data_IF_075049639137
#
_entry.id   IF_075049639137
#
_cell.length_a   1.000
_cell.length_b   1.000
_cell.length_c   1.000
_cell.angle_alpha   90.00
_cell.angle_beta   90.00
_cell.angle_gamma   90.00
#
_symmetry.space_group_name_H-M   'P 1'
#
loop_
_entity.id
_entity.type
_entity.pdbx_description
1 polymer ?
#
# COMPACT_ATOMS: atom_id res chain seq x y z
N UNK A 1 28.45 22.46 -13.35
CA UNK A 1 27.26 21.64 -13.19
C UNK A 1 26.60 21.26 -14.53
N UNK A 2 26.42 22.13 -15.07
CA UNK A 2 25.27 21.38 -16.78
C UNK A 2 26.32 20.42 -17.58
N UNK A 3 27.50 20.94 -17.55
CA UNK A 3 28.61 20.19 -18.58
C UNK A 3 28.74 18.74 -18.19
N UNK A 4 28.81 18.40 -16.58
CA UNK A 4 29.27 17.30 -15.72
C UNK A 4 27.58 16.78 -15.97
N UNK A 5 26.68 17.33 -16.21
CA UNK A 5 25.14 16.55 -16.20
C UNK A 5 25.44 16.18 -18.27
N UNK A 6 25.97 16.88 -18.77
CA UNK A 6 25.98 16.64 -20.20
C UNK A 6 27.12 15.34 -20.28
N UNK A 7 28.32 15.32 -19.67
CA UNK A 7 28.96 14.07 -19.60
C UNK A 7 28.66 12.98 -19.46
N UNK A 8 27.69 12.88 -18.07
CA UNK A 8 26.55 11.77 -17.69
C UNK A 8 25.44 11.48 -18.55
N UNK A 9 24.95 12.12 -19.22
CA UNK A 9 24.17 11.65 -20.35
C UNK A 9 24.66 10.98 -21.59
N UNK A 10 26.23 11.61 -22.07
CA UNK A 10 26.48 11.27 -22.94
C UNK A 10 26.96 9.65 -22.65
N UNK A 11 28.27 9.67 -21.43
CA UNK A 11 28.23 8.16 -20.90
C UNK A 11 26.79 7.15 -20.49
N UNK A 12 25.93 7.32 -20.57
CA UNK A 12 24.75 6.51 -20.74
C UNK A 12 23.75 6.91 -22.18
N UNK A 13 24.26 7.56 -22.48
CA UNK A 13 23.57 7.20 -23.95
C UNK A 13 24.31 6.51 -25.05
N UNK A 14 26.07 6.54 -24.58
CA UNK A 14 26.67 5.23 -25.03
C UNK A 14 26.58 3.73 -24.35
N UNK A 15 26.04 3.66 -23.99
CA UNK A 15 25.83 2.60 -22.40
C UNK A 15 24.73 1.62 -23.09
N UNK A 16 23.56 2.53 -23.67
CA UNK A 16 22.42 2.37 -23.98
C UNK A 16 22.40 1.77 -25.80
N UNK A 17 23.91 2.66 -26.21
CA UNK A 17 23.48 2.27 -27.31
C UNK A 17 24.31 0.91 -27.67
N UNK A 18 25.60 0.58 -26.96
CA UNK A 18 26.78 -0.69 -27.04
C UNK A 18 25.74 -1.99 -26.69
N UNK A 19 24.39 -1.56 -25.46
CA UNK A 19 23.66 -2.62 -25.15
C UNK A 19 22.53 -3.22 -26.49
N UNK A 20 22.30 -2.10 -26.99
CA UNK A 20 20.81 -2.21 -27.89
C UNK A 20 21.89 -3.23 -29.26
N UNK A 21 23.19 -2.65 -29.77
CA UNK A 21 24.14 -3.51 -30.58
C UNK A 21 24.42 -5.01 -30.56
N UNK A 22 24.66 -4.57 -29.08
CA UNK A 22 24.87 -6.32 -28.60
C UNK A 22 23.62 -7.11 -28.41
N UNK A 23 22.77 -6.46 -28.18
CA UNK A 23 21.06 -7.38 -28.31
C UNK A 23 21.11 -7.39 -29.48
N UNK A 24 20.93 -6.38 -30.97
CA UNK A 24 21.00 -7.04 -31.93
C UNK A 24 22.12 -8.06 -32.77
N UNK A 25 23.18 -8.33 -32.08
CA UNK A 25 23.66 -9.06 -32.78
C UNK A 25 23.74 -10.52 -32.45
N UNK A 26 23.22 -10.72 -31.36
CA UNK A 26 23.52 -11.94 -29.67
C UNK A 26 22.03 -12.35 -29.65
N UNK A 27 20.70 -11.58 -29.93
CA UNK A 27 19.37 -11.82 -29.74
C UNK A 27 19.46 -12.59 -28.48
N UNK A 28 20.18 -12.39 -27.60
CA UNK A 28 19.88 -12.64 -26.07
C UNK A 28 19.04 -11.80 -25.58
N UNK A 29 17.98 -12.13 -24.26
CA UNK A 29 16.80 -11.49 -23.90
C UNK A 29 17.64 -11.52 -22.39
N UNK A 30 17.89 -10.37 -21.84
CA UNK A 30 18.78 -9.93 -20.67
C UNK A 30 20.03 -9.40 -20.91
N UNK A 31 20.26 -8.16 -19.97
CA UNK A 31 21.23 -7.68 -19.63
C UNK A 31 22.69 -8.65 -19.04
N UNK A 32 23.94 -8.36 -19.98
CA UNK A 32 24.89 -9.46 -19.35
C UNK A 32 25.22 -9.53 -17.95
N UNK A 33 25.66 -10.60 -17.87
CA UNK A 33 25.86 -10.29 -16.13
C UNK A 33 27.30 -9.74 -15.52
N UNK A 34 28.42 -9.33 -16.04
CA UNK A 34 29.56 -8.87 -15.99
C UNK A 34 29.27 -7.22 -17.16
N UNK A 35 30.10 -6.28 -16.68
CA UNK A 35 29.85 -5.52 -17.56
C UNK A 35 31.19 -5.22 -17.94
N UNK A 36 32.52 -5.85 -17.73
CA UNK A 36 33.40 -6.15 -18.69
C UNK A 36 33.70 -7.12 -19.70
N UNK A 37 32.61 -7.25 -20.23
CA UNK A 37 31.83 -8.45 -21.50
C UNK A 37 31.71 -7.28 -22.48
N UNK A 38 31.07 -5.78 -22.18
CA UNK A 38 30.98 -5.67 -23.38
C UNK A 38 32.33 -4.08 -23.52
N UNK A 39 33.15 -4.60 -22.87
CA UNK A 39 34.63 -3.87 -23.08
C UNK A 39 35.54 -4.71 -24.37
N UNK A 40 35.28 -6.18 -23.63
CA UNK A 40 35.93 -7.16 -24.82
C UNK A 40 35.37 -7.48 -26.03
N UNK A 41 34.33 -7.58 -25.86
CA UNK A 41 33.55 -7.59 -27.16
C UNK A 41 34.04 -6.41 -28.36
N UNK A 42 34.23 -5.35 -28.10
CA UNK A 42 34.58 -4.22 -28.76
C UNK A 42 35.74 -4.11 -29.40
N UNK A 43 36.43 -4.53 -28.01
CA UNK A 43 38.26 -5.05 -28.27
C UNK A 43 38.97 -5.48 -29.23
N UNK A 44 37.77 -6.58 -30.22
CA UNK A 44 38.43 -7.85 -30.98
C UNK A 44 38.06 -7.93 -32.42
N UNK A 45 38.33 -6.54 -33.31
CA UNK A 45 38.22 -6.32 -34.15
C UNK A 45 39.61 -6.11 -35.16
N UNK A 46 40.38 -6.16 -35.45
CA UNK A 46 41.71 -6.26 -36.36
C UNK A 46 42.30 -7.62 -36.16
N UNK A 47 41.40 -8.20 -37.47
CA UNK A 47 42.61 -8.80 -38.18
C UNK A 47 41.64 -9.99 -39.32
N UNK A 48 41.65 -10.06 -40.66
CA UNK A 48 41.22 -10.43 -41.85
C UNK A 48 39.75 -11.79 -41.40
N UNK A 49 39.19 -12.04 -42.75
CA UNK A 49 38.68 -13.36 -43.03
C UNK A 49 37.32 -13.02 -43.95
N UNK A 50 37.50 -12.96 -45.52
CA UNK A 50 36.01 -12.46 -46.41
C UNK A 50 35.04 -13.62 -45.84
N UNK A 51 33.87 -13.33 -46.97
CA UNK A 51 32.84 -13.99 -46.33
C UNK A 51 32.77 -15.34 -47.30
N UNK A 52 31.65 -16.16 -46.60
CA UNK A 52 31.07 -17.31 -47.59
C UNK A 52 29.30 -17.57 -47.63
N UNK A 53 28.94 -17.18 -48.62
CA UNK A 53 28.11 -17.35 -49.39
C UNK A 53 27.26 -17.85 -48.82
N UNK A 54 25.98 -17.27 -49.85
CA UNK A 54 24.22 -17.18 -49.23
C UNK A 54 24.00 -18.75 -49.36
N UNK A 55 23.08 -19.20 -48.60
CA UNK A 55 21.68 -20.94 -48.87
C UNK A 55 20.62 -20.02 -48.86
N UNK A 56 19.94 -19.57 -50.25
CA UNK A 56 18.29 -19.27 -50.29
C UNK A 56 17.69 -20.82 -49.07
N UNK A 57 16.45 -20.36 -48.43
CA UNK A 57 15.55 -21.11 -48.70
C UNK A 57 14.02 -20.70 -49.25
N UNK A 58 13.44 -20.70 -49.86
CA UNK A 58 12.29 -20.39 -50.69
C UNK A 58 11.23 -20.89 -49.83
N UNK A 59 9.90 -20.04 -49.31
CA UNK A 59 8.80 -20.21 -49.61
C UNK A 59 8.01 -18.92 -49.79
N UNK A 60 7.45 -19.23 -51.45
CA UNK A 60 6.67 -18.11 -51.90
C UNK A 60 5.31 -17.84 -51.00
N UNK A 61 4.69 -17.07 -51.05
CA UNK A 61 3.08 -17.22 -51.46
C UNK A 61 2.68 -15.69 -52.43
N UNK A 62 2.42 -15.80 -53.59
CA UNK A 62 1.95 -14.63 -54.26
C UNK A 62 0.52 -14.57 -53.11
N UNK A 63 0.25 -13.22 -52.90
CA UNK A 63 -0.08 -12.48 -53.88
C UNK A 63 -1.95 -11.80 -54.39
N UNK A 64 -2.21 -10.47 -54.45
CA UNK A 64 -3.65 -10.17 -54.86
C UNK A 64 -4.17 -9.25 -53.68
N UNK A 65 -4.14 -8.13 -54.16
CA UNK A 65 -5.72 -7.22 -54.10
C UNK A 65 -6.17 -6.84 -52.92
N UNK A 66 -6.01 -5.51 -52.76
CA UNK A 66 -7.00 -4.74 -51.86
C UNK A 66 -8.19 -4.13 -53.16
N UNK A 67 -9.49 -4.08 -52.05
CA UNK A 67 -9.78 -2.47 -52.41
C UNK A 67 -10.36 -1.87 -50.85
N UNK A 68 -10.21 -0.86 -51.00
CA UNK A 68 -11.05 -0.32 -49.27
C UNK A 68 -12.92 -0.42 -50.10
N UNK A 69 -13.67 0.13 -48.64
CA UNK A 69 -14.62 1.10 -48.90
C UNK A 69 -14.88 2.42 -48.00
N UNK A 70 -14.76 2.94 -48.38
CA UNK A 70 -15.90 4.02 -48.37
C UNK A 70 -16.77 4.57 -47.63
N UNK A 71 -16.54 6.29 -47.23
CA UNK A 71 -16.97 7.11 -46.24
C UNK A 71 -18.16 7.54 -47.02
N UNK A 72 -19.43 8.05 -46.32
CA UNK A 72 -20.91 8.71 -47.26
C UNK A 72 -19.93 10.07 -46.65
N UNK A 73 -20.39 11.15 -47.38
CA UNK A 73 -20.61 12.59 -46.79
C UNK A 73 -21.82 12.84 -47.78
N UNK A 74 -22.70 13.76 -47.22
CA UNK A 74 -23.91 14.24 -46.91
C UNK A 74 -25.19 14.70 -46.33
N UNK A 75 -25.02 15.47 -45.35
CA UNK A 75 -25.91 17.11 -46.26
C UNK A 75 -27.20 16.69 -45.46
N UNK A 76 -27.46 17.43 -44.76
CA UNK A 76 -27.33 19.12 -44.65
C UNK A 76 -28.86 19.71 -44.25
N UNK A 77 -29.04 20.54 -43.26
CA UNK A 77 -30.54 21.34 -43.06
C UNK A 77 -30.16 22.48 -41.86
N UNK A 78 -29.91 23.64 -42.48
CA UNK A 78 -29.50 24.90 -41.88
C UNK A 78 -31.24 24.97 -41.20
N UNK A 79 -31.19 26.08 -39.64
CA UNK A 79 -32.30 27.12 -39.46
C UNK A 79 -31.39 27.76 -38.56
N UNK A 80 -31.22 28.77 -38.52
CA UNK A 80 -30.68 29.82 -37.59
C UNK A 80 -31.66 30.64 -36.65
N UNK A 81 -30.85 31.11 -35.59
CA UNK A 81 -30.82 31.63 -34.24
C UNK A 81 -31.72 32.45 -34.09
N UNK A 82 -32.53 32.64 -33.30
CA UNK A 82 -32.98 34.08 -32.11
C UNK A 82 -32.64 34.63 -31.36
N UNK A 83 -32.29 35.88 -31.22
CA UNK A 83 -31.43 35.97 -29.84
C UNK A 83 -32.11 37.06 -29.11
N UNK A 84 -31.80 37.67 -27.58
CA UNK A 84 -32.05 38.27 -26.81
C UNK A 84 -33.71 38.79 -26.34
N UNK A 85 -33.99 38.80 -24.53
CA UNK A 85 -33.27 40.19 -24.31
C UNK A 85 -33.29 40.12 -22.63
N UNK A 86 -32.22 40.81 -22.25
CA UNK A 86 -32.03 41.18 -21.08
C UNK A 86 -32.98 42.78 -20.56
N UNK A 87 -33.40 42.40 -19.14
CA UNK A 87 -34.14 43.27 -18.31
C UNK A 87 -33.44 43.14 -16.99
N UNK A 88 -33.33 44.13 -16.58
CA UNK A 88 -32.83 43.88 -15.01
C UNK A 88 -34.26 44.77 -13.99
N UNK A 89 -33.95 44.19 -12.68
CA UNK A 89 -34.67 45.08 -11.69
C UNK A 89 -35.72 45.14 -10.59
N UNK A 90 -35.21 44.95 -9.09
CA UNK A 90 -35.90 45.69 -8.12
C UNK A 90 -36.45 44.40 -7.33
N UNK A 91 -35.77 44.41 -6.27
CA UNK A 91 -36.24 43.66 -4.72
C UNK A 91 -37.74 44.31 -4.30
N UNK A 92 -38.60 43.91 -3.35
CA UNK A 92 -38.10 44.23 -1.78
C UNK A 92 -38.39 43.25 -1.39
N UNK A 93 -37.57 43.65 0.41
CA UNK A 93 -37.92 42.80 1.11
C UNK A 93 -38.89 43.56 2.02
N UNK A 94 -39.54 43.15 3.65
CA UNK A 94 -40.06 41.52 3.87
C UNK A 94 -41.38 41.96 4.83
N UNK A 95 -41.57 40.95 5.38
CA UNK A 95 -42.24 41.49 6.68
C UNK A 95 -41.63 40.52 7.33
N UNK A 96 -41.55 40.75 8.68
CA UNK A 96 -41.27 39.75 10.47
C UNK A 96 -42.16 38.93 10.87
N UNK A 97 -41.88 37.91 11.49
CA UNK A 97 -42.17 37.60 12.49
C UNK A 97 -43.51 36.66 12.46
N UNK A 98 -43.60 35.64 12.57
CA UNK A 98 -44.28 34.40 14.25
C UNK A 98 -43.79 34.12 14.51
N UNK A 99 -42.98 33.68 16.03
CA UNK A 99 -42.34 32.66 16.56
C UNK A 99 -43.34 31.58 16.87
N UNK A 100 -43.47 29.85 16.76
CA UNK A 100 -44.13 29.14 17.13
C UNK A 100 -43.27 28.13 17.48
N UNK A 101 -43.04 27.49 18.60
CA UNK A 101 -42.32 26.43 19.23
C UNK A 101 -42.76 25.29 19.18
N UNK A 102 -41.74 24.19 18.77
CA UNK A 102 -41.99 22.74 18.23
C UNK A 102 -41.48 21.99 19.26
N UNK A 103 -42.37 21.94 20.08
CA UNK A 103 -42.09 20.85 21.05
C UNK A 103 -42.06 19.73 20.79
N UNK A 104 -40.91 18.55 21.74
CA UNK A 104 -40.73 17.07 21.80
C UNK A 104 -42.05 16.36 21.75
N UNK A 105 -42.09 15.24 21.09
CA UNK A 105 -43.44 14.17 21.72
C UNK A 105 -43.10 13.39 22.89
N UNK A 106 -44.16 12.98 23.55
CA UNK A 106 -43.90 12.73 24.81
C UNK A 106 -43.88 10.68 24.77
N UNK A 107 -43.21 10.34 25.83
CA UNK A 107 -43.25 8.94 26.52
C UNK A 107 -44.26 8.46 27.13
N UNK A 108 -44.76 7.35 26.71
CA UNK A 108 -45.95 6.58 27.00
C UNK A 108 -45.54 5.83 28.68
N UNK A 109 -46.25 6.12 29.36
CA UNK A 109 -46.21 5.69 30.65
C UNK A 109 -47.46 4.36 30.55
N UNK A 110 -46.16 2.98 31.48
CA UNK A 110 -46.60 2.28 32.31
C UNK A 110 -48.48 1.84 32.03
N UNK A 111 -48.70 0.68 31.67
CA UNK A 111 -50.12 -0.61 32.11
C UNK A 111 -49.30 -1.62 32.65
N UNK A 112 -50.01 -1.46 34.29
CA UNK A 112 -50.05 -2.80 35.44
C UNK A 112 -50.36 -4.17 34.43
N UNK A 113 -49.72 -5.15 34.69
CA UNK A 113 -50.10 -6.48 34.24
C UNK A 113 -49.46 -7.41 35.25
N UNK A 114 -50.06 -8.32 35.89
CA UNK A 114 -50.50 -9.00 37.41
C UNK A 114 -49.53 -10.13 37.31
N UNK A 115 -48.69 -10.04 38.33
CA UNK A 115 -47.67 -11.05 39.30
C UNK A 115 -48.29 -12.69 38.87
N UNK A 116 -47.50 -13.11 38.24
CA UNK A 116 -47.65 -14.80 38.79
C UNK A 116 -46.08 -15.31 39.10
N UNK A 117 -46.52 -16.34 39.74
CA UNK A 117 -45.25 -16.79 41.19
C UNK A 117 -44.46 -17.40 40.21
N UNK A 118 -43.01 -17.28 40.74
CA UNK A 118 -42.07 -18.47 40.33
C UNK A 118 -41.92 -19.86 40.49
N UNK A 119 -41.54 -20.46 39.18
CA UNK A 119 -41.78 -21.97 39.34
C UNK A 119 -39.76 -21.97 39.43
N UNK A 120 -39.26 -22.72 40.55
CA UNK A 120 -38.06 -23.00 40.94
C UNK A 120 -36.89 -23.21 39.53
N UNK A 121 -35.74 -23.38 39.49
CA UNK A 121 -34.61 -23.54 38.62
C UNK A 121 -34.33 -25.05 38.83
N UNK A 122 -34.54 -25.52 37.68
CA UNK A 122 -34.24 -27.15 37.45
C UNK A 122 -32.70 -26.86 37.05
N UNK A 123 -31.47 -27.80 37.84
CA UNK A 123 -30.31 -28.01 37.48
C UNK A 123 -30.06 -28.64 36.14
N UNK A 124 -29.04 -28.07 35.21
CA UNK A 124 -28.50 -28.89 34.17
C UNK A 124 -27.65 -29.93 34.75
N UNK A 125 -28.05 -31.28 34.34
CA UNK A 125 -26.84 -32.69 34.47
C UNK A 125 -25.42 -31.87 34.40
N UNK A 126 -24.56 -32.54 35.40
CA UNK A 126 -22.94 -32.83 35.32
C UNK A 126 -22.70 -33.19 34.13
N UNK A 127 -21.09 -32.88 33.91
CA UNK A 127 -20.50 -33.82 32.82
C UNK A 127 -19.78 -34.74 33.15
N UNK A 128 -19.71 -35.82 32.84
CA UNK A 128 -18.59 -36.56 33.42
C UNK A 128 -17.13 -36.37 33.34
N UNK A 129 -16.30 -36.67 34.66
CA UNK A 129 -15.10 -36.32 34.33
C UNK A 129 -14.02 -37.32 33.45
N UNK A 130 -12.75 -36.50 32.99
CA UNK A 130 -11.49 -37.55 32.24
C UNK A 130 -11.18 -38.69 33.43
N UNK A 131 -11.34 -39.64 32.75
CA UNK A 131 -10.46 -40.83 33.25
C UNK A 131 -9.01 -40.82 32.67
N UNK A 132 -7.91 -41.46 32.95
CA UNK A 132 -6.18 -40.56 33.13
C UNK A 132 -5.61 -41.90 32.28
N UNK A 133 -4.92 -41.19 31.70
CA UNK A 133 -3.61 -41.94 30.31
C UNK A 133 -2.90 -43.13 31.14
N UNK A 134 -2.62 -44.33 30.20
CA UNK A 134 -1.54 -44.74 30.19
C UNK A 134 -0.15 -44.22 30.00
N UNK A 135 0.86 -44.35 30.69
CA UNK A 135 2.45 -43.54 29.97
C UNK A 135 2.95 -45.05 29.25
N UNK A 136 3.82 -45.31 28.40
CA UNK A 136 4.86 -45.69 27.93
C UNK A 136 4.95 -45.88 25.92
N UNK A 137 6.29 -45.80 25.85
CA UNK A 137 8.02 -45.87 26.53
C UNK A 137 8.97 -45.06 25.30
N UNK A 138 9.61 -44.46 26.32
CA UNK A 138 11.07 -43.94 25.46
C UNK A 138 11.77 -44.53 24.64
N UNK A 139 12.00 -44.58 23.41
CA UNK A 139 12.71 -44.75 22.51
C UNK A 139 13.94 -43.83 22.12
N UNK A 140 15.18 -44.13 22.45
CA UNK A 140 16.62 -43.45 22.21
C UNK A 140 16.67 -42.21 20.88
N UNK A 141 16.92 -41.49 20.67
CA UNK A 141 17.59 -40.55 20.07
C UNK A 141 19.36 -40.70 19.68
N UNK A 142 19.31 -40.46 18.32
CA UNK A 142 20.57 -40.50 17.40
C UNK A 142 21.39 -39.18 17.89
N UNK A 143 22.64 -39.26 18.03
CA UNK A 143 23.62 -38.52 18.82
C UNK A 143 23.36 -36.75 17.77
N UNK A 144 23.75 -35.93 18.38
CA UNK A 144 24.05 -34.88 17.68
C UNK A 144 25.08 -34.73 17.04
N UNK A 145 25.54 -33.77 15.58
CA UNK A 145 26.74 -33.21 15.64
C UNK A 145 26.11 -32.54 14.65
N UNK A 146 26.98 -31.16 14.00
CA UNK A 146 27.19 -29.90 14.77
C UNK A 146 25.93 -28.53 14.38
N UNK A 147 25.11 -28.37 15.15
CA UNK A 147 24.34 -27.47 15.38
C UNK A 147 25.27 -25.67 15.33
N UNK A 148 26.63 -25.78 15.28
CA UNK A 148 27.70 -24.64 14.83
C UNK A 148 27.76 -24.50 13.30
N UNK A 149 27.17 -24.74 12.64
CA UNK A 149 27.00 -24.14 11.06
C UNK A 149 25.74 -23.15 10.81
N UNK A 150 24.86 -23.08 12.01
CA UNK A 150 23.50 -22.68 11.46
C UNK A 150 23.56 -21.04 12.41
N UNK A 151 24.55 -20.85 13.17
CA UNK A 151 25.16 -19.68 13.82
C UNK A 151 26.36 -18.88 12.95
N UNK A 152 26.13 -19.48 11.82
CA UNK A 152 26.80 -19.16 10.52
C UNK A 152 26.02 -17.17 10.66
N UNK A 153 26.70 -16.02 10.91
CA UNK A 153 26.59 -14.75 10.91
C UNK A 153 25.40 -14.34 10.06
N UNK A 154 24.31 -13.97 10.46
CA UNK A 154 23.94 -13.01 9.65
C UNK A 154 24.71 -11.73 9.75
N UNK A 155 25.59 -11.98 8.36
CA UNK A 155 25.81 -10.43 8.20
C UNK A 155 25.43 -8.88 8.10
N UNK A 156 25.85 -7.71 8.56
CA UNK A 156 24.79 -6.81 8.80
C UNK A 156 24.59 -6.63 7.17
N UNK A 157 23.68 -6.79 6.87
CA UNK A 157 22.80 -6.21 5.33
C UNK A 157 23.05 -4.63 5.28
N UNK A 158 23.68 -4.67 3.37
CA UNK A 158 23.80 -3.30 3.92
C UNK A 158 22.82 -2.24 3.00
N UNK A 159 22.91 -1.09 2.79
CA UNK A 159 21.73 -0.67 2.78
C UNK A 159 21.49 -0.85 1.33
N UNK A 160 22.02 -1.38 0.61
CA UNK A 160 21.71 -1.79 -0.89
C UNK A 160 21.34 -2.88 -1.05
N UNK A 161 21.75 -4.04 -0.14
CA UNK A 161 21.09 -5.51 0.29
C UNK A 161 19.72 -5.30 0.61
N UNK A 162 19.39 -4.85 1.03
CA UNK A 162 18.02 -4.36 1.54
C UNK A 162 17.13 -3.97 0.85
N UNK A 163 17.49 -2.95 0.06
CA UNK A 163 16.60 -2.27 -1.13
C UNK A 163 16.56 -3.20 -1.86
N UNK A 164 17.45 -4.32 -2.47
CA UNK A 164 17.45 -5.28 -3.67
C UNK A 164 16.26 -6.28 -3.24
N UNK A 165 16.07 -6.22 -1.72
CA UNK A 165 15.70 -7.23 -1.43
C UNK A 165 13.57 -6.90 -1.25
N UNK A 166 13.53 -5.47 -0.91
CA UNK A 166 12.29 -4.63 -0.77
C UNK A 166 11.77 -4.71 -2.63
N UNK A 167 13.02 -4.27 -3.25
CA UNK A 167 12.13 -4.52 -4.83
C UNK A 167 12.07 -5.97 -5.17
N UNK A 168 12.60 -7.26 -4.71
CA UNK A 168 12.10 -8.00 -4.92
C UNK A 168 10.81 -8.89 -4.71
N UNK A 169 10.35 -8.19 -3.17
CA UNK A 169 9.54 -8.42 -3.05
C UNK A 169 8.39 -7.69 -2.97
N UNK A 170 8.69 -6.26 -3.87
CA UNK A 170 7.52 -5.91 -4.31
C UNK A 170 7.12 -6.13 -5.77
N UNK A 171 8.12 -7.16 -6.89
CA UNK A 171 7.87 -7.86 -7.92
C UNK A 171 6.91 -8.95 -7.38
N UNK A 172 7.48 -9.83 -6.65
CA UNK A 172 6.27 -11.05 -5.89
C UNK A 172 4.82 -10.07 -5.23
N UNK A 173 4.55 -8.81 -5.09
CA UNK A 173 3.44 -8.38 -4.50
C UNK A 173 2.78 -8.41 -5.87
N UNK A 174 2.91 -7.79 -6.73
CA UNK A 174 2.92 -7.28 -7.92
C UNK A 174 1.91 -8.63 -8.54
N UNK A 175 2.43 -9.60 -8.73
CA UNK A 175 1.76 -11.07 -9.26
C UNK A 175 1.33 -11.73 -8.38
N UNK A 176 0.93 -11.32 -6.58
CA UNK A 176 0.61 -12.23 -5.55
C UNK A 176 -1.07 -12.51 -6.15
N UNK A 177 -1.42 -13.74 -5.71
CA UNK A 177 -2.46 -14.35 -5.77
C UNK A 177 -3.15 -15.25 -4.40
N UNK A 178 -2.38 -14.49 -3.04
CA UNK A 178 -2.92 -15.54 -2.24
C UNK A 178 -4.03 -15.29 -1.57
N UNK A 179 -4.90 -14.34 -1.94
CA UNK A 179 -6.32 -14.50 -1.23
C UNK A 179 -7.07 -13.79 -2.01
N UNK A 180 -8.28 -13.55 -2.09
CA UNK A 180 -9.30 -13.27 -3.11
C UNK A 180 -9.21 -11.84 -3.12
N UNK A 181 -8.72 -10.61 -2.76
CA UNK A 181 -8.62 -9.58 -3.47
C UNK A 181 -7.90 -9.32 -4.23
N UNK A 182 -7.17 -10.06 -4.94
CA UNK A 182 -6.45 -10.18 -6.29
C UNK A 182 -7.13 -10.24 -7.34
N UNK A 183 -8.37 -10.52 -7.01
CA UNK A 183 -9.62 -10.80 -8.29
C UNK A 183 -10.02 -9.40 -8.54
N UNK A 184 -9.97 -8.77 -7.51
CA UNK A 184 -11.05 -7.36 -8.36
C UNK A 184 -10.01 -5.75 -8.14
N UNK A 185 -8.56 -6.54 -7.91
CA UNK A 185 -7.88 -4.99 -8.28
C UNK A 185 -7.34 -4.57 -9.56
N UNK A 186 -6.88 -3.09 -9.47
CA UNK A 186 -6.53 -2.53 -11.14
C UNK A 186 -4.49 -2.60 -10.69
N UNK A 187 -4.21 -2.04 -9.66
CA UNK A 187 -2.66 -2.48 -9.43
C UNK A 187 -2.73 -2.94 -7.77
N UNK A 188 -1.87 -3.74 -7.41
CA UNK A 188 -1.13 -3.91 -6.00
C UNK A 188 -1.14 -2.31 -5.68
N UNK A 189 -0.41 -1.90 -4.25
CA UNK A 189 -0.48 -0.90 -3.49
C UNK A 189 0.91 -1.37 -3.02
N UNK A 190 2.10 -1.03 -3.06
CA UNK A 190 3.28 -1.77 -2.20
C UNK A 190 3.40 -0.98 -1.44
N UNK A 191 3.99 0.21 -1.39
CA UNK A 191 4.63 1.33 -0.82
C UNK A 191 4.53 2.87 -1.50
N UNK A 192 4.63 3.74 -0.69
CA UNK A 192 6.32 5.00 -1.29
C UNK A 192 6.61 5.62 0.02
N UNK A 193 7.72 6.39 -0.51
CA UNK A 193 8.58 7.02 0.12
C UNK A 193 9.78 6.00 0.50
N UNK A 194 10.55 6.84 1.28
CA UNK A 194 12.56 6.38 1.62
C UNK A 194 11.97 4.88 2.32
N UNK A 195 12.46 4.22 1.96
CA UNK A 195 12.75 2.88 2.46
C UNK A 195 13.88 2.42 3.50
N UNK A 196 14.53 3.85 3.92
CA UNK A 196 15.71 3.97 4.77
C UNK A 196 15.01 4.64 6.06
N UNK A 197 13.83 5.09 5.91
CA UNK A 197 13.07 5.74 6.69
C UNK A 197 13.25 5.38 8.32
N UNK A 198 13.25 6.44 8.97
CA UNK A 198 13.80 6.18 10.52
C UNK A 198 11.89 5.66 10.98
N UNK A 199 11.06 6.16 10.50
CA UNK A 199 9.67 6.24 10.92
C UNK A 199 8.71 5.63 9.62
N UNK A 200 7.51 4.48 9.67
CA UNK A 200 6.87 4.13 9.04
C UNK A 200 5.25 4.40 9.37
N UNK A 201 4.83 4.81 8.44
CA UNK A 201 3.25 4.89 8.73
C UNK A 201 2.41 3.58 8.02
N UNK A 202 1.96 2.98 8.87
CA UNK A 202 0.78 1.57 8.30
C UNK A 202 -0.75 2.20 8.62
N UNK A 203 -1.39 2.23 7.48
CA UNK A 203 -2.66 2.82 7.21
C UNK A 203 -3.25 0.86 6.84
N UNK A 204 -4.58 0.86 6.98
CA UNK A 204 -5.53 -0.99 6.65
C UNK A 204 -5.29 -1.68 5.54
N UNK A 205 -4.94 -0.78 4.17
CA UNK A 205 -5.74 -0.79 2.89
C UNK A 205 -6.08 0.03 1.27
N UNK A 206 -5.38 -0.11 0.75
CA UNK A 206 -5.74 0.82 -0.98
C UNK A 206 -6.93 0.87 -1.10
N UNK A 207 -7.72 2.30 -1.39
CA UNK A 207 -8.83 3.01 -1.64
C UNK A 207 -8.83 2.86 -3.39
N UNK A 208 -10.16 3.35 -3.80
CA UNK A 208 -10.21 3.51 -5.36
C UNK A 208 -8.92 4.14 -6.03
N UNK A 209 -8.33 5.48 -5.76
CA UNK A 209 -7.33 6.49 -6.07
C UNK A 209 -6.15 5.52 -5.98
N UNK A 210 -6.11 4.94 -4.83
CA UNK A 210 -4.37 3.83 -4.82
C UNK A 210 -4.69 2.77 -5.63
N UNK A 211 -5.55 1.82 -5.82
CA UNK A 211 -6.08 0.71 -6.37
C UNK A 211 -5.43 1.06 -7.94
N UNK A 212 -5.78 2.09 -8.65
CA UNK A 212 -5.80 3.09 -10.41
C UNK A 212 -4.32 3.39 -10.16
N UNK A 213 -3.65 4.06 -9.51
CA UNK A 213 -2.64 4.96 -9.64
C UNK A 213 -0.92 4.00 -8.83
N UNK A 214 -1.35 2.55 -8.43
CA UNK A 214 -0.89 1.92 -8.14
C UNK A 214 -0.05 2.60 -6.39
N UNK A 215 -0.10 3.84 -5.47
CA UNK A 215 0.27 4.04 -4.94
C UNK A 215 -0.38 4.75 -3.29
N UNK A 216 0.16 3.92 -2.48
CA UNK A 216 -0.92 4.63 -1.28
C UNK A 216 -1.15 5.81 -0.60
N UNK A 217 -2.18 6.31 -0.06
CA UNK A 217 -2.40 7.39 0.18
C UNK A 217 -2.34 8.53 -0.88
N UNK A 218 -3.17 8.38 -2.06
CA UNK A 218 -2.85 9.78 -3.26
C UNK A 218 -4.59 10.02 -3.12
N UNK A 219 -5.16 9.68 -2.16
CA UNK A 219 -6.57 10.19 -2.44
C UNK A 219 -7.10 11.35 -1.45
N UNK A 220 -7.85 11.70 -0.59
CA UNK A 220 -8.42 12.76 0.03
C UNK A 220 -7.96 12.83 1.71
N UNK A 221 -7.87 11.02 1.93
CA UNK A 221 -7.09 10.71 3.27
C UNK A 221 -5.83 10.78 3.28
N UNK A 222 -5.46 10.37 2.19
CA UNK A 222 -3.70 10.49 2.08
C UNK A 222 -3.09 11.94 1.61
N UNK A 223 -3.54 12.95 1.11
CA UNK A 223 -3.67 14.61 1.14
C UNK A 223 -3.38 15.41 2.86
N UNK A 224 -4.31 14.33 3.69
CA UNK A 224 -4.26 14.97 5.12
C UNK A 224 -3.31 14.42 5.29
N UNK A 225 -3.04 12.76 5.30
CA UNK A 225 -1.76 12.66 6.01
C UNK A 225 -0.56 13.11 5.80
N UNK A 226 -0.24 13.46 4.03
CA UNK A 226 0.70 14.23 3.98
C UNK A 226 1.04 15.59 4.71
N UNK A 227 -0.14 16.65 4.91
CA UNK A 227 -0.35 17.50 5.83
C UNK A 227 0.25 17.41 7.20
N UNK A 228 -0.31 15.95 7.64
CA UNK A 228 0.39 15.81 9.07
C UNK A 228 1.71 15.57 9.01
N UNK A 229 2.25 14.52 8.16
CA UNK A 229 3.91 14.53 7.96
C UNK A 229 4.50 15.72 7.70
N UNK A 230 4.08 16.83 7.06
CA UNK A 230 4.64 18.14 6.64
C UNK A 230 4.74 18.74 8.07
N UNK A 231 3.28 18.81 8.96
CA UNK A 231 3.62 19.60 10.20
C UNK A 231 4.50 18.62 11.20
N UNK A 232 5.07 17.62 11.23
CA UNK A 232 6.15 16.65 11.81
C UNK A 232 7.32 17.17 11.06
N UNK A 233 7.35 17.94 10.22
CA UNK A 233 8.70 18.27 10.18
C UNK A 233 9.43 17.15 9.10
N UNK A 234 8.75 16.16 8.39
CA UNK A 234 8.87 15.42 7.18
C UNK A 234 8.70 15.91 6.06
N UNK A 235 9.13 15.38 5.01
CA UNK A 235 8.79 15.63 3.66
C UNK A 235 7.89 14.40 3.22
N UNK A 236 7.26 14.20 2.62
CA UNK A 236 6.04 13.46 2.36
C UNK A 236 6.92 11.93 1.92
N UNK A 237 8.01 12.50 1.14
CA UNK A 237 8.92 11.26 0.83
C UNK A 237 10.01 10.49 1.19
N UNK A 238 10.30 11.61 2.66
CA UNK A 238 11.30 11.27 3.42
C UNK A 238 10.82 10.30 4.36
N UNK A 239 9.83 9.98 4.39
CA UNK A 239 8.88 9.05 5.60
C UNK A 239 8.56 7.23 4.48
N UNK A 240 8.13 6.69 5.08
CA UNK A 240 7.91 4.89 4.30
C UNK A 240 6.73 5.56 4.82
N UNK A 241 5.42 4.59 3.51
CA UNK A 241 4.30 4.74 3.77
C UNK A 241 3.42 3.31 3.15
N UNK A 242 2.95 2.63 3.70
CA UNK A 242 2.07 1.28 3.16
C UNK A 242 0.65 0.56 4.50
N UNK A 243 0.37 0.04 3.76
CA UNK A 243 -0.90 -0.98 4.29
C UNK A 243 -0.79 -2.05 5.04
N UNK A 244 -1.60 -2.64 5.50
CA UNK A 244 -2.00 -4.26 6.00
C UNK A 244 -1.94 -5.18 4.83
N UNK A 245 -2.92 -4.76 4.19
CA UNK A 245 -3.42 -5.06 2.95
C UNK A 245 -2.81 -4.39 1.15
N UNK A 246 -1.99 -5.15 0.37
CA UNK A 246 -1.76 -4.70 -0.82
C UNK A 246 -2.49 -4.61 -1.92
N UNK A 247 -3.63 -5.06 -2.04
CA UNK A 247 -5.10 -4.74 -2.81
C UNK A 247 -6.57 -4.23 -2.22
N UNK A 248 -7.11 -3.49 -3.32
CA UNK A 248 -8.29 -2.88 -3.06
C UNK A 248 -9.23 -4.06 -2.24
N UNK A 249 -9.81 -3.99 -1.00
CA UNK A 249 -10.78 -4.69 -1.05
C UNK A 249 -12.46 -4.25 -1.61
N UNK A 250 -13.41 -5.02 -1.98
CA UNK A 250 -14.51 -4.73 -2.37
C UNK A 250 -14.98 -4.01 -2.19
N UNK A 251 -15.54 -2.63 -2.84
CA UNK A 251 -16.14 -1.42 -2.53
C UNK A 251 -15.44 -0.77 -0.90
N UNK A 252 -14.28 -0.76 -1.18
CA UNK A 252 -13.33 -0.12 0.23
C UNK A 252 -13.93 -0.89 1.42
N UNK A 253 -14.33 -1.84 1.49
CA UNK A 253 -14.65 -2.60 3.21
C UNK A 253 -13.42 -3.19 3.57
N UNK A 254 -13.74 -3.23 5.10
CA UNK A 254 -12.78 -3.57 5.80
C UNK A 254 -11.92 -4.72 4.99
N UNK A 255 -10.83 -4.98 5.13
CA UNK A 255 -10.24 -6.19 4.85
C UNK A 255 -10.49 -7.27 5.67
N UNK A 256 -11.01 -8.63 5.55
CA UNK A 256 -11.06 -9.49 6.22
C UNK A 256 -9.48 -10.36 7.10
N UNK A 257 -9.59 -10.95 8.54
CA UNK A 257 -9.09 -11.49 8.85
C UNK A 257 -8.50 -12.57 8.21
N UNK A 258 -8.63 -13.25 6.91
CA UNK A 258 -7.75 -14.33 6.37
C UNK A 258 -7.55 -13.12 5.12
N UNK A 259 -7.23 -12.57 4.74
CA UNK A 259 -6.71 -11.37 3.97
C UNK A 259 -5.59 -10.92 4.00
N UNK A 260 -5.58 -10.13 5.42
CA UNK A 260 -5.03 -9.55 6.33
C UNK A 260 -3.33 -10.62 6.82
N UNK A 261 -4.14 -12.14 6.79
CA UNK A 261 -3.03 -12.76 7.68
C UNK A 261 -2.67 -13.43 6.36
N UNK A 262 -2.89 -13.36 5.35
CA UNK A 262 -2.87 -13.82 3.94
C UNK A 262 -1.01 -12.88 3.39
N UNK A 263 -1.43 -11.53 4.08
CA UNK A 263 -0.60 -10.52 3.35
C UNK A 263 0.39 -9.83 4.15
N UNK A 264 -0.31 -10.21 5.74
CA UNK A 264 0.96 -9.83 6.83
C UNK A 264 2.55 -10.34 6.01
N UNK A 265 2.73 -11.23 5.56
CA UNK A 265 4.67 -11.77 5.30
C UNK A 265 4.81 -10.25 4.84
N UNK A 266 4.02 -10.03 3.74
CA UNK A 266 4.87 -8.89 2.85
C UNK A 266 5.02 -7.87 3.54
N UNK A 267 4.00 -7.45 4.61
CA UNK A 267 4.71 -6.34 5.53
C UNK A 267 5.72 -6.46 6.71
N UNK A 268 5.51 -7.88 7.63
CA UNK A 268 6.63 -7.93 8.05
C UNK A 268 8.08 -8.19 7.39
N UNK A 269 7.81 -8.86 6.41
CA UNK A 269 9.28 -8.32 5.66
C UNK A 269 9.86 -7.18 5.38
N UNK A 270 8.63 -6.08 4.65
CA UNK A 270 8.87 -4.38 4.80
C UNK A 270 9.83 -4.19 6.26
N UNK A 271 9.15 -3.86 6.92
CA UNK A 271 9.02 -3.76 8.51
C UNK A 271 10.91 -4.45 9.21
N UNK A 272 11.31 -6.19 8.65
CA UNK A 272 12.61 -6.40 8.38
C UNK A 272 13.37 -5.88 8.11
N UNK A 273 13.40 -5.21 6.80
CA UNK A 273 14.30 -4.34 6.19
C UNK A 273 14.13 -3.42 6.29
N UNK A 274 12.94 -2.25 6.27
CA UNK A 274 13.15 -1.36 6.44
C UNK A 274 14.20 -0.71 7.94
N UNK A 275 13.82 -1.74 8.31
CA UNK A 275 14.24 -1.58 10.48
C UNK A 275 13.48 0.12 10.97
N UNK A 276 12.38 0.16 10.69
CA UNK A 276 11.85 1.53 11.44
C UNK A 276 13.07 1.89 12.96
N UNK A 277 12.35 2.96 13.52
CA UNK A 277 12.69 3.23 14.81
C UNK A 277 11.16 3.73 15.59
N UNK A 278 10.09 3.88 14.63
CA UNK A 278 9.05 4.31 15.35
C UNK A 278 7.66 3.18 14.21
N UNK A 279 6.75 2.77 14.48
CA UNK A 279 5.37 2.86 13.62
C UNK A 279 4.32 3.68 13.98
N UNK A 280 4.03 4.46 13.43
CA UNK A 280 2.55 4.51 13.09
C UNK A 280 1.67 4.22 12.45
N UNK A 281 0.55 3.65 13.16
CA UNK A 281 -0.97 2.75 13.25
C UNK A 281 -2.05 3.24 12.84
N UNK A 282 -2.31 3.54 11.68
CA UNK A 282 -3.56 4.19 11.14
C UNK A 282 -4.41 3.58 11.16
N UNK A 283 -5.70 3.61 12.39
CA UNK A 283 -6.90 3.03 12.52
C UNK A 283 -6.80 1.40 12.78
N UNK A 284 -7.97 0.81 13.33
CA UNK A 284 -7.67 -0.28 14.43
C UNK A 284 -7.76 -1.22 13.58
N UNK A 285 -7.73 -0.99 11.97
CA UNK A 285 -7.21 -2.66 11.01
C UNK A 285 -5.23 -2.11 11.17
N UNK A 286 -5.10 -1.32 10.90
CA UNK A 286 -3.64 -1.21 11.16
C UNK A 286 -3.03 -1.96 12.46
N UNK A 287 -3.53 -1.62 13.65
CA UNK A 287 -3.31 -2.39 14.63
C UNK A 287 -3.52 -3.45 15.01
N UNK A 288 -4.95 -3.68 14.50
CA UNK A 288 -4.95 -5.73 14.47
C UNK A 288 -4.26 -6.36 13.71
N UNK A 289 -3.92 -5.22 12.79
CA UNK A 289 -2.53 -6.18 11.33
C UNK A 289 -1.17 -6.41 11.86
N UNK A 290 -0.90 -5.26 13.30
CA UNK A 290 0.40 -5.41 13.29
C UNK A 290 0.14 -6.23 14.86
N UNK A 291 -0.46 -6.28 15.52
CA UNK A 291 -0.19 -6.85 16.60
C UNK A 291 -1.33 -7.93 17.12
N UNK A 292 -2.84 -8.25 16.36
CA UNK A 292 -3.19 -9.27 16.65
C UNK A 292 -4.43 -8.98 17.54
N UNK A 293 -4.42 -7.09 17.87
CA UNK A 293 -5.46 -6.56 18.90
C UNK A 293 -7.36 -6.60 18.65
N UNK A 294 -7.94 -6.91 19.24
CA UNK A 294 -9.58 -7.08 18.90
C UNK A 294 -9.75 -5.59 19.78
N UNK A 295 -8.92 -5.06 20.02
CA UNK A 295 -9.31 -3.97 21.05
C UNK A 295 -9.67 -2.35 20.14
N UNK A 296 -10.67 -1.74 20.33
CA UNK A 296 -10.86 -0.91 19.69
C UNK A 296 -10.06 0.24 19.61
N UNK A 297 -10.11 1.23 18.32
CA UNK A 297 -8.77 2.26 18.23
C UNK A 297 -9.03 3.42 19.47
N UNK A 298 -10.30 3.81 19.50
CA UNK A 298 -10.51 5.27 20.41
C UNK A 298 -9.80 4.39 22.32
N UNK A 299 -9.84 3.31 22.45
CA UNK A 299 -9.27 2.86 23.88
C UNK A 299 -7.36 3.06 23.03
N UNK A 300 -7.03 2.40 22.00
CA UNK A 300 -5.42 1.99 21.68
C UNK A 300 -4.59 3.68 21.50
N UNK A 301 -5.50 4.30 21.07
CA UNK A 301 -4.88 5.53 20.24
C UNK A 301 -3.66 6.12 21.29
N UNK A 302 -2.78 6.86 20.99
CA UNK A 302 -1.95 7.58 21.59
C UNK A 302 -1.09 6.71 23.07
N UNK A 303 -1.67 5.72 23.11
CA UNK A 303 -0.80 4.69 24.25
C UNK A 303 0.33 3.89 23.42
N UNK A 304 1.98 3.63 23.69
CA UNK A 304 2.78 2.51 23.11
C UNK A 304 2.34 1.76 23.21
N UNK A 305 2.54 0.94 22.02
CA UNK A 305 2.67 -0.76 21.83
C UNK A 305 3.82 -1.32 21.38
N UNK A 306 4.00 -2.67 21.07
CA UNK A 306 5.90 -2.96 20.83
C UNK A 306 5.16 -3.80 19.49
N UNK A 307 5.80 -3.90 18.29
CA UNK A 307 5.43 -4.92 17.26
C UNK A 307 6.21 -5.53 17.36
N UNK A 308 6.79 -6.72 17.53
CA UNK A 308 7.11 -7.63 17.88
C UNK A 308 8.57 -7.91 18.84
N UNK A 309 7.63 -7.45 20.07
CA UNK A 309 8.68 -6.91 21.42
C UNK A 309 9.70 -5.79 21.22
N UNK A 310 9.73 -4.68 20.27
CA UNK A 310 11.25 -4.37 19.85
C UNK A 310 10.92 -2.92 19.34
N UNK A 311 9.82 -2.71 18.02
CA UNK A 311 9.50 -1.74 17.66
C UNK A 311 8.22 -1.08 18.33
N UNK A 312 8.61 0.12 18.55
CA UNK A 312 7.30 0.95 18.98
C UNK A 312 6.59 1.36 18.08
N UNK A 313 5.13 0.92 18.07
CA UNK A 313 4.16 1.74 17.89
C UNK A 313 3.36 2.62 18.37
N UNK A 314 2.70 3.95 17.43
CA UNK A 314 1.78 4.87 18.08
C UNK A 314 0.30 4.53 17.43
N UNK A 315 -0.47 4.04 17.61
CA UNK A 315 -1.99 4.32 17.48
C UNK A 315 -2.25 5.14 16.80
N UNK A 316 -3.18 5.76 16.30
CA UNK A 316 -3.88 6.77 15.77
C UNK A 316 -5.11 6.67 15.02
N UNK A 317 -5.69 7.43 15.03
CA UNK A 317 -7.42 7.52 14.03
C UNK A 317 -6.97 7.73 12.63
N UNK A 318 -7.35 7.05 11.70
CA UNK A 318 -6.99 7.05 10.05
C UNK A 318 -7.22 8.13 9.72
N UNK A 319 -6.46 9.00 8.61
CA UNK A 319 -6.86 9.94 8.23
C UNK A 319 -8.16 9.90 7.61
N UNK A 320 -8.99 9.05 6.84
CA UNK A 320 -10.41 9.30 6.59
C UNK A 320 -11.40 9.14 7.77
N UNK A 321 -11.08 9.07 9.24
CA UNK A 321 -12.12 9.15 9.86
C UNK A 321 -11.42 10.88 10.36
N UNK A 322 -10.87 11.26 10.41
CA UNK A 322 -10.43 12.51 10.52
C UNK A 322 -11.07 13.67 9.42
N UNK A 323 -11.78 13.20 8.20
CA UNK A 323 -12.24 13.47 7.09
C UNK A 323 -13.59 13.90 7.74
N UNK A 324 -14.46 12.84 8.46
CA UNK A 324 -16.13 12.80 8.86
C UNK A 324 -15.96 13.57 10.16
N UNK A 325 -14.79 13.15 10.85
CA UNK A 325 -14.84 14.19 12.44
C UNK A 325 -13.46 14.70 12.95
N UNK A 326 -13.59 16.38 12.34
CA UNK A 326 -12.68 16.66 12.06
C UNK A 326 -12.57 17.60 13.50
N UNK A 327 -12.83 17.23 14.85
CA UNK A 327 -13.12 17.76 15.90
C UNK A 327 -11.42 16.45 16.58
N UNK A 328 -11.28 15.38 16.20
CA UNK A 328 -10.20 14.24 16.64
C UNK A 328 -9.43 14.91 15.70
N UNK A 329 -8.80 16.01 15.62
CA UNK A 329 -7.40 16.29 14.62
C UNK A 329 -6.85 16.59 15.88
N UNK A 330 -7.04 17.29 16.97
CA UNK A 330 -6.29 17.52 18.27
C UNK A 330 -5.81 16.59 18.88
N UNK A 331 -6.77 15.37 19.03
CA UNK A 331 -6.19 14.00 19.89
C UNK A 331 -5.26 13.46 18.53
N UNK A 332 -5.17 13.29 17.48
CA UNK A 332 -4.34 12.86 16.42
C UNK A 332 -3.16 13.56 16.27
N UNK A 333 -3.11 14.68 16.21
CA UNK A 333 -2.17 16.06 16.73
C UNK A 333 -1.02 15.76 18.29
N UNK A 334 -1.61 15.28 19.63
CA UNK A 334 -1.26 14.91 20.00
C UNK A 334 -0.48 13.63 20.12
N UNK A 335 -0.74 12.50 19.43
CA UNK A 335 -0.53 11.34 19.48
C UNK A 335 0.62 11.88 18.52
N UNK A 336 1.02 12.18 17.31
CA UNK A 336 2.02 12.99 16.51
C UNK A 336 3.29 13.34 17.13
N UNK A 337 2.60 14.33 18.57
CA UNK A 337 4.02 15.20 18.92
C UNK A 337 4.47 14.05 20.37
N UNK A 338 3.71 13.08 20.85
CA UNK A 338 4.82 11.92 21.24
C UNK A 338 5.45 11.27 20.65
N UNK A 339 5.74 11.14 19.05
CA UNK A 339 6.11 10.13 18.19
C UNK A 339 7.47 11.02 17.78
N UNK A 340 7.40 12.21 17.60
CA UNK A 340 8.14 13.04 17.56
C UNK A 340 9.16 13.73 18.86
N UNK A 341 8.64 13.37 20.24
CA UNK A 341 8.91 13.36 21.37
C UNK A 341 9.78 11.97 21.39
N UNK A 342 9.61 10.69 21.07
CA UNK A 342 10.28 9.62 21.02
C UNK A 342 11.64 9.53 19.69
N UNK A 343 11.48 10.42 18.82
CA UNK A 343 12.61 10.48 17.73
C UNK A 343 13.56 11.31 18.41
N UNK A 344 13.38 12.16 19.32
CA UNK A 344 14.28 13.50 19.82
C UNK A 344 13.61 14.86 18.67
N UNK A 345 13.01 14.90 18.28
CA UNK A 345 12.57 15.97 17.39
C UNK A 345 11.38 17.15 18.08
N UNK A 346 11.85 18.18 18.25
CA UNK A 346 10.75 19.51 18.24
C UNK A 346 9.35 19.20 17.81
N UNK A 347 8.64 19.56 17.92
CA UNK A 347 7.54 20.37 17.52
C UNK A 347 7.33 21.49 17.28
N UNK A 348 7.10 21.42 16.00
CA UNK A 348 7.17 22.57 15.45
C UNK A 348 6.44 23.63 16.09
N UNK A 349 6.71 25.16 16.48
CA UNK A 349 5.96 25.92 17.43
C UNK A 349 4.52 26.59 16.83
N UNK A 350 3.91 26.99 17.33
CA UNK A 350 2.08 26.50 16.51
C UNK A 350 2.38 28.20 16.16
N UNK A 351 2.68 28.38 14.86
CA UNK A 351 2.38 29.81 14.06
C UNK A 351 1.01 29.62 13.68
#
# INVERSE_FOLDING_TARGET
>A
MVDALREELADLTASVRAFLEWHAMTGADGLPGDPSALHEALGASSSEGGPPAARRADRGFAGLDAPAPAVPRGGGAAFAPAAQRSAAAASPAPPEQRAAAFASPPHPEQRAAEAQPARAPVQPPRAPEPSPRPAVSAAAAPRAEPAARALAAAQPESPEERLTRLSLIAEEVRTCQKCPLHEGRTHTVFSRGDPLSEIVFVGEGPGAEEDQQGEPFVGPAGQLLDKMIAAMGYHRDGVYICNIVKCRPPKNRKPEPAEMAACSPYLASQLALIKPKVIVALGATAVQGLIGTTEGITKLRGTWKLYKGSIPIMPTFHPAYLLRQPGAKREVWSDLKEVMRHLGKSAPDRG
#
